data_IF_735240066153
#
_entry.id   IF_735240066153
#
_cell.length_a   1.000
_cell.length_b   1.000
_cell.length_c   1.000
_cell.angle_alpha   90.00
_cell.angle_beta   90.00
_cell.angle_gamma   90.00
#
_symmetry.space_group_name_H-M   'P 1'
#
loop_
_entity.id
_entity.type
_entity.pdbx_description
1 polymer ?
#
# COMPACT_ATOMS: atom_id res chain seq x y z
N UNK A 1 1.26 2.80 26.22
CA UNK A 1 1.11 4.05 25.25
C UNK A 1 2.26 5.32 25.52
N UNK A 2 2.99 5.62 26.87
CA UNK A 2 3.60 6.73 27.21
C UNK A 2 4.25 6.96 26.07
N UNK A 3 4.78 6.29 25.36
CA UNK A 3 6.11 6.42 24.36
C UNK A 3 5.20 7.58 23.21
N UNK A 4 3.56 6.96 22.96
CA UNK A 4 2.70 8.06 21.81
C UNK A 4 2.79 9.44 22.56
N UNK A 5 2.37 9.51 23.78
CA UNK A 5 2.22 10.92 24.74
C UNK A 5 3.48 11.74 24.55
N UNK A 6 4.61 11.18 25.17
CA UNK A 6 5.87 11.74 24.79
C UNK A 6 5.94 12.17 23.32
N UNK A 7 5.98 11.65 22.16
CA UNK A 7 6.27 12.30 20.90
C UNK A 7 5.16 13.34 20.42
N UNK A 8 3.92 12.97 20.69
CA UNK A 8 3.32 14.57 20.70
C UNK A 8 3.53 15.19 21.42
N UNK A 9 4.13 15.08 22.87
CA UNK A 9 4.74 16.58 23.90
C UNK A 9 5.96 16.99 23.00
N UNK A 10 7.19 16.51 22.01
CA UNK A 10 8.07 16.87 22.15
C UNK A 10 7.59 16.98 20.46
N UNK A 11 6.61 16.82 19.58
CA UNK A 11 6.41 17.26 18.36
C UNK A 11 6.14 18.79 18.54
N UNK A 12 5.07 19.11 19.70
CA UNK A 12 4.66 20.32 19.71
C UNK A 12 5.37 21.16 20.15
N UNK A 13 6.26 20.81 21.30
CA UNK A 13 7.13 21.33 22.16
C UNK A 13 8.75 21.84 21.34
N UNK A 14 9.06 21.27 20.18
CA UNK A 14 9.81 21.23 19.53
C UNK A 14 10.63 20.90 18.00
N UNK A 15 9.03 20.92 17.28
CA UNK A 15 8.78 21.06 15.81
C UNK A 15 8.64 22.38 15.42
N UNK A 16 8.44 22.67 14.25
CA UNK A 16 8.30 23.94 13.18
C UNK A 16 6.90 23.96 12.78
N UNK A 17 6.82 24.88 12.97
CA UNK A 17 5.48 25.39 11.87
C UNK A 17 5.58 25.59 10.57
N UNK A 18 4.63 24.68 10.09
CA UNK A 18 4.35 24.88 8.65
C UNK A 18 3.21 25.14 7.98
N UNK A 19 2.88 26.18 6.98
CA UNK A 19 1.83 25.69 6.13
C UNK A 19 1.67 24.54 5.56
N UNK A 20 0.62 23.97 4.66
CA UNK A 20 0.63 23.11 3.69
C UNK A 20 -1.08 22.76 2.72
N UNK A 21 -1.02 22.19 2.14
CA UNK A 21 -1.99 22.21 1.41
C UNK A 21 -3.52 22.04 1.98
N UNK A 22 -4.16 21.79 3.04
CA UNK A 22 -4.84 21.68 3.58
C UNK A 22 -5.55 22.91 3.97
N UNK A 23 -4.71 23.97 4.31
CA UNK A 23 -5.20 25.65 4.79
C UNK A 23 -5.21 25.30 6.26
N UNK A 24 -4.27 24.44 7.00
CA UNK A 24 -4.64 24.35 8.13
C UNK A 24 -3.07 24.18 8.63
N UNK A 25 -2.41 24.93 9.24
CA UNK A 25 -1.02 24.65 9.60
C UNK A 25 -0.63 23.47 10.18
N UNK A 26 0.46 22.95 10.79
CA UNK A 26 0.97 21.90 11.06
C UNK A 26 2.12 22.11 12.05
N UNK A 27 2.59 22.00 13.17
CA UNK A 27 3.90 21.43 14.13
C UNK A 27 4.46 19.97 13.35
N UNK A 28 5.70 20.21 12.91
CA UNK A 28 6.33 19.12 12.48
C UNK A 28 7.81 18.64 12.91
N UNK A 29 7.96 17.46 12.86
CA UNK A 29 9.40 17.07 13.68
C UNK A 29 9.82 15.89 12.54
N UNK A 30 10.72 15.97 11.84
CA UNK A 30 11.16 14.55 11.07
C UNK A 30 11.97 13.76 11.75
N UNK A 31 11.32 12.37 11.64
CA UNK A 31 12.05 11.21 12.18
C UNK A 31 11.59 11.06 13.67
N UNK A 32 10.82 9.80 13.80
CA UNK A 32 10.44 9.87 15.42
C UNK A 32 10.29 7.96 15.29
N UNK A 33 10.05 6.97 16.58
CA UNK A 33 10.03 6.34 16.53
C UNK A 33 9.34 5.69 17.78
N UNK A 34 8.34 4.51 17.49
CA UNK A 34 7.62 4.23 18.45
C UNK A 34 8.00 2.68 18.43
N UNK A 35 8.20 2.38 19.45
CA UNK A 35 8.52 0.29 19.71
C UNK A 35 7.96 -0.13 20.55
N UNK A 36 6.85 -1.16 20.28
CA UNK A 36 5.75 -1.65 20.87
C UNK A 36 6.59 -3.30 20.83
N UNK A 37 6.34 -3.82 22.24
CA UNK A 37 6.41 -5.38 22.31
C UNK A 37 5.24 -5.53 22.42
N UNK A 38 4.43 -6.86 21.30
CA UNK A 38 2.90 -7.36 21.59
C UNK A 38 2.86 -8.31 22.73
N UNK A 39 4.14 -8.83 23.27
CA UNK A 39 3.82 -9.74 24.53
C UNK A 39 3.41 -9.23 25.75
N UNK A 40 3.64 -7.77 25.70
CA UNK A 40 3.05 -7.19 26.81
C UNK A 40 1.30 -6.41 26.47
N UNK A 41 1.13 -6.82 25.32
CA UNK A 41 0.10 -5.87 24.94
C UNK A 41 -0.23 -5.03 23.69
N UNK A 42 -1.44 -4.81 23.65
CA UNK A 42 -2.12 -4.31 22.17
C UNK A 42 -1.62 -2.89 22.17
N UNK A 43 -1.21 -2.20 21.33
CA UNK A 43 -0.70 -0.55 21.47
C UNK A 43 -2.31 0.06 21.17
N UNK A 44 -3.38 0.34 21.94
CA UNK A 44 -4.34 0.79 21.97
C UNK A 44 -4.26 2.03 22.76
N UNK A 45 -4.19 3.36 22.05
CA UNK A 45 -4.90 4.82 22.86
C UNK A 45 -5.92 4.52 23.55
N UNK A 46 -5.71 4.87 24.66
CA UNK A 46 -6.53 4.92 26.12
C UNK A 46 -6.75 6.00 26.62
N UNK A 47 -6.48 7.22 26.33
CA UNK A 47 -6.99 8.87 26.77
C UNK A 47 -7.54 9.13 25.99
N UNK A 48 -8.35 8.36 24.77
CA UNK A 48 -9.94 8.60 24.19
C UNK A 48 -10.02 7.33 23.13
N UNK A 49 -11.09 7.18 22.84
CA UNK A 49 -11.83 5.78 22.38
C UNK A 49 -10.96 5.88 21.42
N UNK A 50 -10.47 4.62 20.67
CA UNK A 50 -9.61 4.06 19.42
C UNK A 50 -10.90 3.58 18.56
N UNK A 51 -11.07 4.25 17.42
CA UNK A 51 -12.07 3.30 16.12
C UNK A 51 -11.94 1.70 16.09
N UNK A 52 -11.34 1.30 16.88
CA UNK A 52 -10.44 0.01 16.70
C UNK A 52 -11.36 -1.02 15.32
N UNK A 53 -12.93 -1.24 15.62
CA UNK A 53 -13.21 -1.81 14.54
C UNK A 53 -13.26 -1.14 13.25
N UNK A 54 -13.03 0.14 13.12
CA UNK A 54 -12.81 0.60 11.61
C UNK A 54 -11.52 0.62 11.29
N UNK A 55 -10.69 0.40 12.52
CA UNK A 55 -9.17 0.15 11.77
C UNK A 55 -9.13 -1.26 11.68
N UNK A 56 -9.99 -2.10 12.14
CA UNK A 56 -9.65 -3.58 11.63
C UNK A 56 -10.12 -4.05 10.24
N UNK A 57 -11.23 -3.38 10.18
CA UNK A 57 -11.88 -3.11 8.78
C UNK A 57 -11.54 -2.78 7.66
N UNK A 58 -10.47 -1.79 7.63
CA UNK A 58 -9.53 -0.82 6.81
C UNK A 58 -8.45 -1.83 6.68
N UNK A 59 -7.92 -2.67 7.42
CA UNK A 59 -6.76 -3.42 7.32
C UNK A 59 -7.36 -4.35 6.91
N UNK A 60 -8.16 -5.19 6.93
CA UNK A 60 -9.36 -5.94 6.64
C UNK A 60 -9.61 -5.90 4.85
N UNK A 61 -9.72 -5.10 4.51
CA UNK A 61 -10.11 -4.07 2.92
C UNK A 61 -8.75 -4.03 2.09
N UNK A 62 -7.73 -3.51 2.88
CA UNK A 62 -5.96 -3.60 2.55
C UNK A 62 -5.74 -5.22 1.79
N UNK A 63 -5.90 -6.21 2.86
CA UNK A 63 -5.41 -7.65 2.66
C UNK A 63 -6.18 -8.30 1.50
N UNK A 64 -7.98 -8.13 1.65
CA UNK A 64 -8.54 -8.22 0.14
C UNK A 64 -8.26 -7.41 -1.53
N UNK A 65 -7.72 -6.61 -1.29
CA UNK A 65 -7.07 -6.04 -2.21
C UNK A 65 -8.52 -4.96 -2.66
N UNK A 66 -8.75 -4.00 -1.75
CA UNK A 66 -10.13 -3.52 -2.13
C UNK A 66 -9.76 -1.82 -2.05
N UNK A 67 -10.31 -1.57 -3.27
CA UNK A 67 -10.10 0.06 -3.67
C UNK A 67 -11.63 0.62 -3.91
N UNK A 68 -12.82 0.18 -3.21
CA UNK A 68 -13.66 1.05 -3.66
C UNK A 68 -14.41 1.22 -2.22
N UNK A 69 -14.79 2.21 -1.93
CA UNK A 69 -15.03 2.96 -0.67
C UNK A 69 -16.89 2.41 -0.12
N UNK A 70 -17.49 1.79 -0.92
CA UNK A 70 -18.60 1.06 -0.66
C UNK A 70 -18.17 -0.83 0.29
N UNK A 71 -17.12 -0.96 -0.78
CA UNK A 71 -16.39 -2.29 0.15
C UNK A 71 -16.20 -1.60 1.50
N UNK A 72 -15.05 -1.07 1.87
CA UNK A 72 -14.51 -0.36 2.72
C UNK A 72 -15.84 -0.83 4.29
N UNK A 73 -17.18 0.42 3.49
CA UNK A 73 -18.35 0.45 4.50
C UNK A 73 -18.71 -0.80 4.78
N UNK A 74 -18.70 -1.75 4.17
CA UNK A 74 -19.38 -3.31 4.57
C UNK A 74 -18.34 -3.79 5.56
N UNK A 75 -16.99 -3.48 4.93
CA UNK A 75 -16.29 -3.93 6.49
C UNK A 75 -16.25 -3.01 7.88
N UNK A 76 -16.98 -2.03 7.71
CA UNK A 76 -17.34 -0.90 8.94
C UNK A 76 -16.45 -0.04 9.00
N UNK A 77 -16.04 0.43 7.83
CA UNK A 77 -14.81 1.26 7.90
C UNK A 77 -15.75 2.48 6.46
N UNK A 78 -15.45 3.74 7.32
CA UNK A 78 -16.13 4.88 6.74
C UNK A 78 -14.95 5.86 6.19
N UNK A 79 -13.67 5.69 6.63
CA UNK A 79 -12.92 6.65 6.58
C UNK A 79 -12.23 6.73 4.96
N UNK A 80 -13.00 6.30 3.97
CA UNK A 80 -12.75 6.27 2.44
C UNK A 80 -13.57 7.13 1.58
N UNK A 81 -14.73 7.65 2.37
CA UNK A 81 -15.85 8.00 1.74
C UNK A 81 -15.31 9.48 1.32
N UNK A 82 -15.14 10.58 1.85
CA UNK A 82 -14.21 11.79 1.54
C UNK A 82 -13.52 11.86 0.65
N UNK A 83 -12.17 10.66 0.58
CA UNK A 83 -11.34 10.77 -0.32
C UNK A 83 -11.97 10.08 -1.91
N UNK A 84 -13.02 9.03 -1.69
CA UNK A 84 -13.68 9.00 -3.13
C UNK A 84 -14.66 9.73 -3.76
N UNK A 85 -15.07 10.52 -3.26
CA UNK A 85 -16.81 11.32 -3.47
C UNK A 85 -16.51 12.77 -3.26
N UNK A 86 -15.58 13.39 -2.09
CA UNK A 86 -15.24 14.83 -2.56
C UNK A 86 -14.15 15.62 -2.40
N UNK A 87 -12.89 14.82 -2.54
CA UNK A 87 -12.24 15.45 -3.06
C UNK A 87 -11.99 15.49 -4.51
N UNK A 88 -11.67 17.03 -4.51
CA UNK A 88 -11.85 17.58 -6.10
C UNK A 88 -10.77 17.53 -6.69
N UNK A 89 -9.37 16.96 -6.11
CA UNK A 89 -8.38 16.82 -6.63
C UNK A 89 -8.41 15.04 -7.34
N UNK A 90 -9.11 14.53 -6.93
CA UNK A 90 -9.29 12.86 -7.30
C UNK A 90 -10.73 13.01 -7.91
N UNK A 91 -11.77 13.45 -8.01
CA UNK A 91 -12.88 13.96 -8.86
C UNK A 91 -12.42 13.75 -10.14
N UNK A 92 -11.63 15.19 -10.52
CA UNK A 92 -11.33 15.22 -11.61
C UNK A 92 -10.08 14.31 -12.51
N UNK A 93 -9.90 13.22 -11.16
CA UNK A 93 -8.97 12.53 -11.80
C UNK A 93 -9.28 11.51 -12.86
N UNK A 94 -8.29 11.27 -14.03
CA UNK A 94 -9.05 10.56 -15.30
C UNK A 94 -9.11 9.30 -14.95
N UNK A 95 -8.32 8.50 -13.99
CA UNK A 95 -7.86 7.39 -13.71
C UNK A 95 -9.23 6.83 -12.54
N UNK A 96 -9.51 7.68 -11.97
CA UNK A 96 -11.09 7.75 -11.37
C UNK A 96 -12.20 6.57 -12.41
N UNK A 97 -12.75 5.94 -11.95
CA UNK A 97 -13.88 5.42 -12.54
C UNK A 97 -15.03 5.42 -12.05
N UNK A 98 -15.25 6.13 -11.31
CA UNK A 98 -16.76 6.26 -10.81
C UNK A 98 -16.74 6.70 -9.36
N UNK A 99 -17.94 6.66 -8.75
CA UNK A 99 -18.47 6.48 -7.52
C UNK A 99 -17.24 5.55 -6.66
N UNK A 100 -17.34 5.96 -5.10
CA UNK A 100 -16.72 4.80 -4.69
C UNK A 100 -15.47 4.60 -4.99
N UNK A 101 -14.35 4.60 -6.26
CA UNK A 101 -13.43 4.20 -6.55
C UNK A 101 -12.20 5.28 -6.59
N UNK A 102 -11.44 4.78 -5.34
CA UNK A 102 -9.82 5.01 -5.25
C UNK A 102 -8.96 4.86 -5.43
N UNK A 103 -8.93 3.65 -6.90
CA UNK A 103 -7.64 3.52 -7.93
C UNK A 103 -6.93 2.57 -7.09
N UNK A 104 -5.86 2.54 -7.58
CA UNK A 104 -4.96 0.98 -6.73
C UNK A 104 -4.11 1.50 -5.76
N UNK A 105 -5.07 1.46 -4.68
CA UNK A 105 -4.38 2.00 -3.93
C UNK A 105 -4.04 1.10 -2.99
N UNK A 106 -2.94 1.13 -2.15
CA UNK A 106 -2.26 0.30 -0.35
C UNK A 106 -2.74 -0.88 -0.75
N UNK A 107 -3.27 -2.20 -0.67
CA UNK A 107 -3.90 -3.53 -0.07
C UNK A 107 -3.78 -3.41 -2.13
N UNK A 108 -4.13 -3.06 -2.98
CA UNK A 108 -3.61 -3.75 -4.45
C UNK A 108 -2.90 -3.73 -4.93
N UNK A 109 -1.61 -3.13 -4.43
CA UNK A 109 0.09 -2.91 -4.67
C UNK A 109 0.29 -4.03 -3.71
N UNK A 110 -0.31 -4.09 -2.69
CA UNK A 110 0.21 -5.33 -1.37
C UNK A 110 0.10 -6.93 -2.70
N UNK A 111 -1.52 -7.01 -2.80
CA UNK A 111 -1.67 -8.36 -3.95
C UNK A 111 -1.50 -8.51 -4.78
N UNK A 112 -1.73 -7.05 -5.47
CA UNK A 112 -1.63 -7.34 -7.29
C UNK A 112 -0.69 -6.54 -7.68
N UNK A 113 0.35 -6.11 -7.30
CA UNK A 113 1.36 -5.42 -8.22
C UNK A 113 1.50 -5.96 -9.21
N UNK A 114 1.13 -4.25 -10.34
CA UNK A 114 1.18 -5.06 -11.24
C UNK A 114 2.91 -5.17 -12.08
N UNK A 115 3.25 -5.77 -12.03
CA UNK A 115 4.71 -6.30 -12.63
C UNK A 115 5.10 -5.82 -14.01
N UNK A 116 5.33 -5.55 -14.64
CA UNK A 116 5.70 -5.96 -16.32
C UNK A 116 7.03 -6.57 -16.42
N UNK A 117 7.56 -6.58 -17.63
CA UNK A 117 8.90 -6.74 -18.02
C UNK A 117 8.82 -6.96 -19.58
N UNK A 118 9.44 -5.89 -19.92
CA UNK A 118 9.73 -5.74 -22.01
C UNK A 118 11.43 -6.58 -22.01
N UNK A 119 10.82 -7.58 -22.74
CA UNK A 119 12.36 -8.39 -23.16
C UNK A 119 12.67 -8.91 -24.33
N UNK A 120 14.04 -8.39 -24.87
CA UNK A 120 14.28 -9.39 -26.36
C UNK A 120 13.52 -10.15 -26.67
N UNK A 121 13.11 -10.60 -27.66
CA UNK A 121 12.61 -11.98 -28.35
C UNK A 121 13.87 -12.67 -28.20
N UNK A 122 15.05 -12.12 -28.83
CA UNK A 122 16.15 -12.81 -28.97
C UNK A 122 16.45 -13.57 -27.11
N UNK A 123 16.33 -13.06 -26.44
CA UNK A 123 16.45 -13.34 -24.66
C UNK A 123 15.73 -14.64 -25.06
N UNK A 124 15.72 -15.74 -25.19
CA UNK A 124 14.88 -17.11 -24.79
C UNK A 124 14.81 -17.11 -23.02
N UNK A 125 16.22 -17.22 -22.66
CA UNK A 125 16.32 -17.68 -21.53
C UNK A 125 15.82 -16.97 -20.29
N UNK A 126 15.82 -15.52 -20.51
CA UNK A 126 14.90 -14.79 -19.83
C UNK A 126 13.56 -14.64 -19.78
N UNK A 127 12.66 -14.94 -21.32
CA UNK A 127 11.06 -15.18 -21.14
C UNK A 127 11.08 -16.35 -20.73
N UNK A 128 11.83 -17.72 -20.44
CA UNK A 128 11.33 -18.79 -19.93
C UNK A 128 11.67 -18.69 -18.48
N UNK A 129 12.49 -17.79 -17.85
CA UNK A 129 12.88 -17.74 -16.02
C UNK A 129 11.64 -17.14 -16.03
N UNK A 130 11.17 -16.05 -16.54
CA UNK A 130 9.90 -15.22 -16.29
C UNK A 130 8.77 -15.95 -16.14
N UNK A 131 8.22 -17.02 -17.36
CA UNK A 131 7.41 -17.69 -17.31
C UNK A 131 7.14 -18.76 -16.32
N UNK A 132 8.19 -19.05 -15.85
CA UNK A 132 8.56 -20.32 -14.95
C UNK A 132 8.14 -19.52 -13.34
N UNK A 133 8.26 -18.23 -13.46
CA UNK A 133 8.34 -17.34 -12.16
C UNK A 133 6.86 -16.97 -12.16
N UNK A 134 5.75 -17.03 -13.08
CA UNK A 134 4.21 -16.94 -13.72
C UNK A 134 4.35 -15.92 -14.02
N UNK A 135 5.19 -14.74 -14.43
CA UNK A 135 4.61 -14.03 -15.62
C UNK A 135 3.82 -14.96 -16.68
N UNK A 136 3.26 -13.96 -17.62
CA UNK A 136 2.62 -14.33 -19.02
C UNK A 136 2.89 -13.22 -19.79
N UNK A 137 3.03 -13.66 -21.23
CA UNK A 137 2.82 -12.56 -22.14
C UNK A 137 2.03 -12.30 -22.15
N UNK A 138 1.88 -10.85 -22.88
CA UNK A 138 0.78 -10.16 -22.72
C UNK A 138 0.29 -8.94 -23.89
N UNK A 139 1.29 -9.10 -24.78
CA UNK A 139 1.93 -8.73 -26.02
C UNK A 139 3.23 -8.86 -26.44
N UNK A 140 3.20 -8.64 -28.00
CA UNK A 140 4.65 -8.10 -28.62
C UNK A 140 4.81 -6.47 -28.99
N UNK A 141 5.91 -6.35 -29.27
CA UNK A 141 6.12 -4.71 -29.42
C UNK A 141 7.68 -4.76 -30.07
N UNK A 142 7.69 -3.67 -31.23
CA UNK A 142 8.87 -3.99 -31.79
C UNK A 142 9.12 -2.60 -31.93
N UNK A 143 10.22 -1.94 -31.99
CA UNK A 143 11.33 -0.51 -31.52
C UNK A 143 12.24 -0.29 -32.13
N UNK A 144 12.66 0.25 -33.04
CA UNK A 144 13.94 0.68 -34.08
C UNK A 144 14.89 -0.98 -34.42
N UNK A 145 13.34 -1.70 -34.86
CA UNK A 145 13.85 -2.72 -35.98
C UNK A 145 13.98 -4.26 -35.00
N UNK A 146 13.98 -4.07 -33.59
CA UNK A 146 13.90 -4.70 -32.48
C UNK A 146 12.69 -5.35 -32.23
N UNK A 147 12.85 -6.68 -31.96
CA UNK A 147 11.18 -7.90 -31.54
C UNK A 147 11.42 -7.84 -29.74
N UNK A 148 10.50 -7.32 -29.42
CA UNK A 148 10.41 -7.69 -27.86
C UNK A 148 8.95 -8.35 -27.81
N UNK A 149 8.87 -9.43 -26.51
CA UNK A 149 7.97 -9.25 -25.90
C UNK A 149 7.84 -8.90 -24.32
N UNK A 150 6.53 -8.10 -24.21
CA UNK A 150 6.24 -8.18 -23.16
C UNK A 150 5.16 -8.82 -22.20
N UNK A 151 5.67 -8.86 -21.09
CA UNK A 151 4.96 -10.01 -20.06
C UNK A 151 4.59 -9.60 -18.55
N UNK A 152 3.75 -9.66 -17.89
CA UNK A 152 2.70 -9.42 -16.93
C UNK A 152 2.95 -10.44 -15.88
N UNK A 153 3.25 -9.81 -14.96
CA UNK A 153 2.52 -10.73 -13.40
C UNK A 153 2.42 -9.67 -12.27
N UNK A 154 0.49 -10.01 -11.74
CA UNK A 154 0.06 -9.20 -10.31
C UNK A 154 1.08 -10.33 -9.64
N UNK A 155 1.95 -9.55 -8.70
CA UNK A 155 2.49 -9.81 -7.61
C UNK A 155 1.85 -9.76 -6.33
N UNK A 156 1.67 -10.59 -5.51
CA UNK A 156 1.42 -10.87 -4.62
C UNK A 156 2.49 -10.76 -3.30
N UNK A 157 2.91 -9.48 -2.90
CA UNK A 157 4.09 -9.77 -2.08
C UNK A 157 3.48 -10.01 -0.66
N UNK A 158 2.15 -10.02 0.04
CA UNK A 158 2.01 -10.16 1.22
C UNK A 158 2.16 -11.97 0.92
N UNK A 159 1.52 -12.32 -0.05
CA UNK A 159 2.00 -14.02 -0.38
C UNK A 159 3.17 -14.27 -0.12
N UNK A 160 3.95 -13.91 -0.63
CA UNK A 160 5.28 -14.50 -0.61
C UNK A 160 5.91 -13.91 0.21
N UNK A 161 5.61 -12.96 1.38
CA UNK A 161 6.34 -13.00 2.55
C UNK A 161 6.08 -13.82 3.82
N UNK A 162 4.32 -14.32 3.52
CA UNK A 162 4.04 -15.35 4.35
C UNK A 162 4.86 -16.90 3.89
N UNK A 163 4.77 -17.41 1.98
CA UNK A 163 5.59 -18.56 1.58
C UNK A 163 6.89 -18.37 2.44
N UNK A 164 7.72 -16.84 2.46
CA UNK A 164 8.74 -16.92 2.63
C UNK A 164 9.31 -16.86 4.02
N UNK A 165 8.14 -16.66 4.69
CA UNK A 165 8.45 -16.97 6.27
C UNK A 165 8.45 -18.36 6.63
N UNK A 166 7.54 -19.28 6.16
CA UNK A 166 7.57 -20.82 6.21
C UNK A 166 8.50 -22.00 5.72
N UNK A 167 9.45 -21.34 4.68
CA UNK A 167 10.30 -21.82 3.86
C UNK A 167 11.57 -21.44 3.95
N UNK A 168 11.59 -20.26 4.13
CA UNK A 168 13.30 -19.66 4.74
C UNK A 168 13.00 -18.38 5.51
N UNK A 169 12.35 -18.64 6.89
CA UNK A 169 12.41 -17.43 8.31
C UNK A 169 13.93 -16.84 8.22
N UNK A 170 14.81 -17.15 7.73
CA UNK A 170 16.41 -16.67 7.95
C UNK A 170 16.26 -15.57 7.24
N UNK A 171 15.76 -15.18 5.80
CA UNK A 171 15.75 -14.14 4.87
C UNK A 171 15.48 -12.92 5.52
N UNK A 172 16.44 -12.14 5.26
CA UNK A 172 16.15 -10.72 5.39
C UNK A 172 15.83 -9.70 4.32
N UNK A 173 14.77 -10.62 3.41
CA UNK A 173 14.26 -10.21 2.49
C UNK A 173 12.45 -10.22 2.71
N UNK A 174 11.84 -10.73 3.60
CA UNK A 174 10.84 -10.66 3.94
C UNK A 174 10.14 -9.26 4.25
N UNK A 175 9.77 -8.05 3.18
CA UNK A 175 9.30 -6.89 3.18
C UNK A 175 7.95 -7.28 2.21
N UNK A 176 6.87 -5.90 2.08
CA UNK A 176 6.36 -5.54 0.95
C UNK A 176 6.13 -3.80 1.12
N UNK A 177 5.70 -3.64 0.44
CA UNK A 177 5.14 -2.19 0.41
C UNK A 177 4.36 -1.49 -0.53
N UNK A 178 3.51 -0.50 -0.78
CA UNK A 178 2.80 0.29 -1.77
C UNK A 178 3.28 1.28 -2.21
N UNK A 179 4.35 1.02 -2.45
CA UNK A 179 5.84 2.21 -3.33
C UNK A 179 6.83 2.12 -3.84
#
# INVERSE_FOLDING_TARGET
>A
MKQYLELVAHVIKHGTLQANRTGVNTISFPGAMLRYDLQEGFPAITTRRMAFKSAIGEMVGFLRGVNNAAQFRELGCKVWDQNANENAQWLNNPFRKGEDDLGEIYGVQWRKWPAYKRIDAGNVAAIELALGQGYRQIAESEEDGRSFVVLYKAIDQIRQCVDTIINDPGSRRILFHGW
#
